data_IF_650423369870
#
_entry.id   IF_650423369870
#
_cell.length_a   1.000
_cell.length_b   1.000
_cell.length_c   1.000
_cell.angle_alpha   90.00
_cell.angle_beta   90.00
_cell.angle_gamma   90.00
#
_symmetry.space_group_name_H-M   'P 1'
#
loop_
_entity.id
_entity.type
_entity.pdbx_description
1 polymer ?
#
# COMPACT_ATOMS: atom_id res chain seq x y z
N UNK A 1 2.53 21.09 -17.20
CA UNK A 1 3.68 21.27 -17.13
C UNK A 1 4.73 20.65 -16.62
N UNK A 2 3.99 20.34 -14.62
CA UNK A 2 4.82 19.62 -14.00
C UNK A 2 5.23 18.63 -14.35
N UNK A 3 4.40 17.93 -14.55
CA UNK A 3 4.40 16.22 -15.15
C UNK A 3 5.63 16.10 -16.45
N UNK A 4 5.06 17.32 -17.64
CA UNK A 4 6.27 17.30 -18.66
C UNK A 4 7.72 17.49 -18.40
N UNK A 5 7.70 18.44 -17.21
CA UNK A 5 8.99 19.11 -16.55
C UNK A 5 9.90 17.77 -15.54
N UNK A 6 8.63 17.12 -15.22
CA UNK A 6 9.05 15.62 -14.81
C UNK A 6 10.04 14.86 -15.59
N UNK A 7 9.00 14.49 -16.51
CA UNK A 7 9.17 13.38 -17.81
C UNK A 7 10.49 14.09 -18.53
N UNK A 8 10.88 15.77 -18.99
CA UNK A 8 12.31 16.13 -19.35
C UNK A 8 13.30 16.08 -18.63
N UNK A 9 13.39 16.16 -17.48
CA UNK A 9 14.26 16.13 -16.32
C UNK A 9 14.72 14.63 -16.21
N UNK A 10 13.86 13.29 -16.27
CA UNK A 10 14.06 11.95 -16.35
C UNK A 10 14.43 11.51 -17.50
N UNK A 11 13.51 12.05 -18.87
CA UNK A 11 14.33 11.45 -19.84
C UNK A 11 15.91 11.55 -20.46
N UNK A 12 16.35 12.30 -19.99
CA UNK A 12 18.38 12.24 -20.44
C UNK A 12 18.87 11.38 -19.37
N UNK A 13 18.16 11.14 -18.59
CA UNK A 13 18.15 10.03 -18.13
C UNK A 13 18.19 8.38 -18.16
N UNK A 14 17.29 8.40 -18.61
CA UNK A 14 16.70 7.19 -19.42
C UNK A 14 17.65 7.05 -21.10
N UNK A 15 17.45 8.29 -21.77
CA UNK A 15 18.53 7.99 -23.09
C UNK A 15 19.63 7.73 -23.05
N UNK A 16 20.28 7.93 -21.39
CA UNK A 16 22.14 7.39 -21.13
C UNK A 16 22.18 6.04 -21.26
N UNK A 17 21.42 5.15 -20.72
CA UNK A 17 20.97 3.98 -20.97
C UNK A 17 20.34 3.65 -21.83
N UNK A 18 21.15 2.69 -22.89
CA UNK A 18 20.67 1.49 -24.25
C UNK A 18 19.20 1.48 -24.41
N UNK A 19 18.40 2.28 -24.28
CA UNK A 19 16.98 1.90 -24.78
C UNK A 19 16.14 2.44 -25.96
N UNK A 20 17.23 2.06 -26.89
CA UNK A 20 16.43 1.86 -28.39
C UNK A 20 16.45 0.22 -28.50
N UNK A 21 15.34 -0.42 -28.71
CA UNK A 21 14.67 -1.82 -28.91
C UNK A 21 13.17 -1.53 -28.37
N UNK A 22 12.10 -1.12 -27.94
CA UNK A 22 10.76 -1.12 -27.94
C UNK A 22 10.19 -0.67 -29.38
N UNK A 23 10.57 -0.66 -30.42
CA UNK A 23 9.69 -0.19 -31.53
C UNK A 23 8.82 -1.25 -32.33
N UNK A 24 9.09 -2.31 -31.61
CA UNK A 24 8.53 -3.80 -32.57
C UNK A 24 7.71 -4.65 -31.50
N UNK A 25 6.26 -4.78 -31.63
CA UNK A 25 5.40 -5.96 -31.29
C UNK A 25 5.98 -6.83 -30.39
N UNK A 26 6.36 -7.31 -31.88
CA UNK A 26 6.98 -8.87 -31.32
C UNK A 26 7.67 -9.23 -30.11
N UNK A 27 8.62 -7.96 -30.03
CA UNK A 27 9.70 -8.23 -28.72
C UNK A 27 8.96 -7.82 -27.59
N UNK A 28 7.83 -7.03 -27.00
CA UNK A 28 7.14 -6.95 -26.10
C UNK A 28 6.21 -8.70 -25.84
N UNK A 29 6.27 -8.87 -26.69
CA UNK A 29 5.41 -10.13 -26.62
C UNK A 29 6.14 -11.22 -26.29
N UNK A 30 7.42 -10.94 -27.03
CA UNK A 30 8.17 -12.28 -26.51
C UNK A 30 9.02 -12.27 -24.83
N UNK A 31 8.99 -10.53 -24.56
CA UNK A 31 9.84 -10.29 -23.33
C UNK A 31 8.54 -10.60 -22.32
N UNK A 32 7.03 -10.25 -22.57
CA UNK A 32 6.26 -10.34 -21.91
C UNK A 32 6.04 -12.69 -21.46
N UNK A 33 6.36 -13.13 -22.86
CA UNK A 33 6.16 -14.54 -22.88
C UNK A 33 7.41 -15.10 -22.02
N UNK A 34 8.52 -14.40 -21.86
CA UNK A 34 10.00 -14.75 -21.01
C UNK A 34 9.48 -14.83 -19.76
N UNK A 35 9.19 -13.19 -19.23
CA UNK A 35 8.69 -12.77 -17.99
C UNK A 35 7.65 -13.88 -17.46
N UNK A 36 6.45 -14.38 -18.45
CA UNK A 36 5.51 -15.00 -17.78
C UNK A 36 6.36 -16.26 -17.52
N UNK A 37 6.98 -16.67 -18.21
CA UNK A 37 7.52 -18.14 -17.93
C UNK A 37 8.52 -18.43 -16.34
N UNK A 38 9.28 -17.34 -16.11
CA UNK A 38 10.07 -16.89 -15.03
C UNK A 38 9.04 -16.58 -13.81
N UNK A 39 8.29 -15.76 -13.98
CA UNK A 39 7.38 -15.60 -13.15
C UNK A 39 6.42 -16.71 -12.60
N UNK A 40 5.70 -17.85 -13.37
CA UNK A 40 5.37 -19.32 -13.08
C UNK A 40 6.41 -20.22 -12.77
N UNK A 41 7.67 -20.03 -13.20
CA UNK A 41 8.59 -21.15 -12.70
C UNK A 41 9.23 -20.57 -11.32
N UNK A 42 9.18 -19.09 -11.01
CA UNK A 42 9.38 -18.31 -9.73
C UNK A 42 8.08 -19.34 -8.68
N UNK A 43 6.89 -18.96 -9.12
CA UNK A 43 5.47 -19.14 -8.11
C UNK A 43 5.68 -20.28 -7.96
N UNK A 44 6.07 -21.07 -9.04
CA UNK A 44 5.78 -22.77 -8.53
C UNK A 44 6.82 -23.36 -8.00
N UNK A 45 8.03 -22.29 -7.89
CA UNK A 45 8.89 -23.26 -7.18
C UNK A 45 8.80 -22.74 -5.65
N UNK A 46 8.09 -21.31 -4.87
CA UNK A 46 7.71 -20.96 -3.95
C UNK A 46 6.71 -21.94 -3.80
N UNK A 47 5.25 -22.16 -4.46
CA UNK A 47 4.42 -23.50 -4.07
C UNK A 47 4.88 -24.10 -3.80
N UNK A 48 5.62 -24.94 -4.31
CA UNK A 48 6.65 -26.31 -4.21
C UNK A 48 7.58 -26.37 -3.11
N UNK A 49 8.11 -25.24 -2.72
CA UNK A 49 8.61 -25.16 -1.15
C UNK A 49 7.94 -25.00 0.07
N UNK A 50 6.78 -24.07 -0.50
CA UNK A 50 5.33 -24.11 0.61
C UNK A 50 4.15 -26.08 0.69
N UNK A 51 4.53 -26.62 -0.64
CA UNK A 51 4.02 -27.36 -0.41
C UNK A 51 4.60 -29.16 0.20
N UNK A 52 5.88 -29.50 -0.01
CA UNK A 52 6.85 -29.91 0.09
C UNK A 52 7.38 -29.67 1.88
N UNK A 53 7.38 -28.34 2.36
CA UNK A 53 7.62 -28.36 3.52
C UNK A 53 5.99 -28.41 4.61
N UNK A 54 6.21 -29.29 5.52
CA UNK A 54 5.49 -29.67 6.38
C UNK A 54 5.52 -28.86 7.44
N UNK A 55 6.75 -28.29 7.74
CA UNK A 55 7.38 -27.23 8.67
C UNK A 55 6.35 -26.01 8.40
N UNK A 56 6.46 -25.36 7.28
CA UNK A 56 5.43 -23.65 6.83
C UNK A 56 3.97 -24.08 6.92
N UNK A 57 3.33 -24.90 6.88
CA UNK A 57 2.18 -25.23 6.84
C UNK A 57 1.92 -24.94 8.59
N UNK A 58 2.92 -25.27 9.40
CA UNK A 58 2.92 -25.14 10.94
C UNK A 58 3.40 -24.36 11.82
N UNK A 59 3.63 -23.61 10.48
CA UNK A 59 4.77 -21.67 10.95
C UNK A 59 3.41 -21.43 10.93
N UNK A 60 2.64 -20.62 10.86
CA UNK A 60 1.22 -19.61 11.15
C UNK A 60 1.21 -19.63 12.69
N UNK A 61 1.97 -20.86 13.42
CA UNK A 61 1.94 -20.44 15.01
C UNK A 61 2.98 -21.10 15.78
N UNK A 62 4.10 -21.80 14.85
CA UNK A 62 4.96 -21.92 15.38
C UNK A 62 6.27 -21.63 14.64
N UNK A 63 7.56 -21.15 15.49
CA UNK A 63 8.95 -20.31 15.07
C UNK A 63 9.67 -21.82 15.04
N UNK A 64 10.44 -22.22 14.75
CA UNK A 64 11.38 -23.77 14.86
C UNK A 64 11.85 -23.27 16.32
N UNK A 65 11.72 -23.99 17.48
CA UNK A 65 11.54 -24.34 18.27
C UNK A 65 12.98 -24.85 18.62
N UNK A 66 14.08 -23.96 18.00
CA UNK A 66 15.71 -24.06 18.27
C UNK A 66 16.26 -22.54 19.11
N UNK A 67 16.02 -21.78 19.05
CA UNK A 67 16.64 -20.53 20.20
C UNK A 67 16.06 -20.04 21.23
N UNK A 68 15.24 -20.80 21.74
CA UNK A 68 14.60 -21.06 22.95
C UNK A 68 14.83 -22.13 23.50
N UNK A 69 16.57 -22.30 23.80
CA UNK A 69 16.99 -23.10 24.63
C UNK A 69 17.18 -22.54 26.17
N UNK A 70 16.50 -21.17 26.11
CA UNK A 70 16.90 -20.95 27.35
C UNK A 70 16.01 -21.43 27.94
N UNK A 71 16.37 -21.82 29.60
CA UNK A 71 15.80 -22.57 30.48
C UNK A 71 14.40 -22.52 30.73
N UNK A 72 13.22 -23.30 30.84
CA UNK A 72 11.71 -23.14 30.74
C UNK A 72 11.29 -22.05 32.02
N UNK A 73 12.13 -21.62 32.79
CA UNK A 73 11.55 -20.24 33.72
C UNK A 73 11.58 -19.24 32.69
N UNK A 74 10.36 -18.79 32.97
CA UNK A 74 9.86 -16.92 32.33
C UNK A 74 9.56 -17.07 31.09
N UNK A 75 9.07 -17.35 30.31
CA UNK A 75 8.18 -16.88 29.03
C UNK A 75 7.30 -15.74 29.57
N UNK A 76 7.69 -14.52 29.18
CA UNK A 76 7.50 -13.47 28.76
C UNK A 76 6.59 -12.90 27.42
N UNK A 77 5.18 -13.06 27.56
CA UNK A 77 3.90 -12.92 26.37
C UNK A 77 3.68 -11.70 26.48
N UNK A 78 3.79 -11.11 25.19
CA UNK A 78 3.47 -9.37 25.11
C UNK A 78 1.97 -9.27 24.13
N UNK A 79 1.13 -9.36 23.92
CA UNK A 79 0.02 -9.35 23.09
C UNK A 79 -0.30 -7.78 22.71
N UNK A 80 -0.32 -7.02 21.53
CA UNK A 80 -0.56 -5.85 21.26
C UNK A 80 -1.60 -5.65 20.16
N UNK A 81 -2.80 -5.08 20.88
CA UNK A 81 -3.95 -4.85 19.94
C UNK A 81 -3.86 -3.70 19.48
N UNK A 82 -4.26 -3.78 18.04
CA UNK A 82 -4.07 -2.21 17.40
C UNK A 82 -5.72 -1.69 17.38
N UNK A 83 -5.60 -0.30 17.72
CA UNK A 83 -6.76 0.40 17.03
C UNK A 83 -8.40 -0.11 18.28
N UNK A 84 -7.53 -0.46 19.74
CA UNK A 84 -7.99 -0.62 20.69
C UNK A 84 -9.34 0.34 21.08
N UNK A 85 -8.96 1.33 21.19
CA UNK A 85 -9.96 2.35 21.38
C UNK A 85 -11.24 2.32 20.65
N UNK A 86 -11.20 2.35 19.63
CA UNK A 86 -12.85 1.77 19.07
C UNK A 86 -13.54 0.95 19.93
N UNK A 87 -12.95 -0.15 20.08
CA UNK A 87 -13.89 -0.78 21.24
C UNK A 87 -13.88 -0.70 22.31
N UNK A 88 -13.99 1.14 22.93
CA UNK A 88 -14.14 1.43 24.02
C UNK A 88 -15.42 2.26 24.54
N UNK A 89 -15.99 2.64 23.14
CA UNK A 89 -17.23 3.42 23.49
C UNK A 89 -18.18 3.42 24.25
N UNK A 90 -18.69 1.79 24.75
CA UNK A 90 -19.46 1.24 25.67
C UNK A 90 -20.76 1.52 25.74
N UNK A 91 -21.08 1.35 24.17
CA UNK A 91 -22.40 2.11 23.39
C UNK A 91 -22.78 0.20 22.84
N UNK A 92 -22.18 -0.43 22.28
CA UNK A 92 -21.92 -1.15 21.58
C UNK A 92 -22.06 -2.58 22.90
N UNK A 93 -23.06 -3.78 22.50
CA UNK A 93 -22.86 -5.07 23.32
C UNK A 93 -21.21 -5.60 23.17
N UNK A 94 -20.32 -5.55 21.91
CA UNK A 94 -19.34 -5.94 21.42
C UNK A 94 -18.32 -5.06 22.47
N UNK A 95 -18.37 -3.88 22.65
CA UNK A 95 -17.71 -2.96 23.74
C UNK A 95 -17.19 -3.99 25.34
N UNK A 96 -18.25 -4.84 25.29
CA UNK A 96 -18.11 -6.05 26.61
C UNK A 96 -17.40 -7.32 26.23
N UNK A 97 -17.34 -7.25 25.11
CA UNK A 97 -15.96 -8.76 24.57
C UNK A 97 -14.59 -8.10 24.75
N UNK A 98 -14.47 -6.92 24.32
CA UNK A 98 -12.74 -6.58 24.51
C UNK A 98 -12.96 -5.90 25.93
N UNK A 99 -13.72 -5.38 26.86
CA UNK A 99 -13.61 -5.49 28.40
C UNK A 99 -13.37 -6.44 28.67
N UNK A 100 -14.04 -7.38 28.49
CA UNK A 100 -14.14 -8.76 28.78
C UNK A 100 -12.57 -9.44 28.29
N UNK A 101 -11.93 -9.27 27.89
CA UNK A 101 -10.57 -9.25 26.88
C UNK A 101 -9.53 -8.51 28.17
N UNK A 102 -9.96 -7.86 28.02
CA UNK A 102 -8.88 -7.08 28.79
C UNK A 102 -8.94 -7.00 30.22
N UNK A 103 -10.16 -7.50 31.20
CA UNK A 103 -10.26 -7.85 32.04
C UNK A 103 -9.56 -9.30 32.63
N UNK A 104 -9.71 -10.22 31.37
CA UNK A 104 -9.37 -11.48 31.01
C UNK A 104 -7.75 -11.27 31.24
N UNK A 105 -7.27 -10.67 30.45
CA UNK A 105 -5.63 -10.69 30.59
C UNK A 105 -5.31 -10.18 31.91
N UNK A 106 -5.77 -8.83 32.56
CA UNK A 106 -5.29 -8.78 33.68
C UNK A 106 -5.68 -9.44 34.81
N UNK A 107 -6.29 -10.35 34.76
CA UNK A 107 -7.05 -11.93 35.43
C UNK A 107 -5.60 -12.39 35.56
N UNK A 108 -5.64 -12.71 34.19
CA UNK A 108 -4.13 -13.84 34.19
C UNK A 108 -2.60 -12.80 34.28
N UNK A 109 -2.60 -11.55 33.63
CA UNK A 109 -1.78 -11.42 34.82
C UNK A 109 -1.80 -10.99 36.13
N UNK A 110 -2.31 -10.62 36.63
CA UNK A 110 -2.61 -10.89 38.25
C UNK A 110 -2.70 -12.28 38.93
N UNK A 111 -3.18 -13.27 38.50
CA UNK A 111 -3.37 -14.57 39.22
C UNK A 111 -1.94 -15.45 38.76
N UNK A 112 -1.49 -15.32 37.71
CA UNK A 112 -0.17 -15.90 37.20
C UNK A 112 0.84 -15.83 37.67
N UNK A 113 0.93 -14.10 38.50
CA UNK A 113 2.18 -13.54 38.22
C UNK A 113 2.85 -14.34 39.82
N UNK A 114 2.06 -14.67 40.58
CA UNK A 114 2.58 -15.37 41.96
C UNK A 114 2.89 -16.99 41.65
N UNK A 115 1.96 -18.00 40.24
CA UNK A 115 2.07 -19.10 40.68
C UNK A 115 2.28 -20.22 39.31
N UNK A 116 3.10 -18.76 37.79
CA UNK A 116 3.36 -19.46 36.83
C UNK A 116 3.94 -18.97 36.58
N UNK A 117 5.04 -19.98 35.45
CA UNK A 117 6.58 -19.72 34.80
C UNK A 117 6.40 -18.63 34.00
N UNK A 118 5.13 -18.19 33.60
CA UNK A 118 4.40 -17.90 32.25
C UNK A 118 4.04 -16.48 32.47
N UNK A 119 4.63 -15.10 32.22
CA UNK A 119 4.02 -13.77 32.42
C UNK A 119 3.74 -13.49 31.32
N UNK A 120 2.32 -12.60 31.55
CA UNK A 120 1.74 -11.98 30.40
C UNK A 120 1.60 -10.69 30.30
N UNK A 121 1.74 -10.15 29.38
CA UNK A 121 1.19 -8.81 29.23
C UNK A 121 0.39 -8.32 28.53
N UNK A 122 -0.77 -7.93 28.12
CA UNK A 122 -1.47 -7.08 26.47
C UNK A 122 -1.25 -5.57 26.82
N UNK A 123 -0.54 -5.00 25.15
CA UNK A 123 -0.76 -3.70 25.34
C UNK A 123 -1.84 -3.02 23.98
N UNK A 124 -2.62 -2.42 24.61
CA UNK A 124 -3.77 -1.71 23.92
C UNK A 124 -3.15 -0.54 23.04
N UNK A 125 -3.04 -0.80 22.33
CA UNK A 125 -2.60 0.69 21.42
C UNK A 125 -3.47 0.97 20.62
N UNK A 126 -4.00 2.68 20.62
CA UNK A 126 -4.72 3.04 19.78
C UNK A 126 -3.46 3.75 19.08
N UNK A 127 -3.41 3.26 17.76
CA UNK A 127 -2.71 4.50 16.80
C UNK A 127 -2.71 6.03 16.59
N UNK A 128 -3.76 6.72 17.27
CA UNK A 128 -3.86 7.86 17.38
C UNK A 128 -2.86 8.52 18.33
N UNK A 129 -2.03 7.66 19.49
CA UNK A 129 -1.05 8.10 20.53
C UNK A 129 0.21 8.06 19.39
N UNK A 130 0.25 9.53 19.04
CA UNK A 130 1.41 9.84 18.55
C UNK A 130 3.02 9.48 19.04
N UNK A 131 3.72 8.73 18.59
CA UNK A 131 4.72 7.82 19.60
C UNK A 131 5.69 8.90 20.16
N UNK A 132 5.35 9.96 20.80
CA UNK A 132 6.53 10.92 21.09
C UNK A 132 7.74 10.37 21.95
N UNK A 133 8.86 10.28 20.91
CA UNK A 133 9.78 9.20 21.63
C UNK A 133 10.67 8.54 20.19
N UNK A 134 9.89 8.21 19.12
CA UNK A 134 10.70 7.81 17.89
C UNK A 134 11.79 9.15 17.26
N UNK A 135 12.29 10.33 18.21
CA UNK A 135 13.10 10.94 17.73
C UNK A 135 14.41 10.28 17.86
N UNK A 136 15.11 9.87 16.12
CA UNK A 136 16.32 8.92 16.38
C UNK A 136 17.43 9.95 17.02
N UNK A 137 18.28 9.77 18.09
CA UNK A 137 19.76 11.00 18.25
C UNK A 137 19.90 12.27 17.97
N UNK A 138 19.09 13.37 17.78
CA UNK A 138 19.55 14.56 16.85
C UNK A 138 21.10 14.58 16.48
N UNK A 139 21.94 13.87 16.77
CA UNK A 139 23.28 13.51 16.56
C UNK A 139 23.85 13.02 15.33
N UNK A 140 22.82 12.10 14.67
CA UNK A 140 23.13 11.74 13.33
C UNK A 140 22.66 12.04 12.22
N UNK A 141 21.61 13.02 12.36
CA UNK A 141 21.07 13.58 10.89
C UNK A 141 21.86 14.20 9.75
N UNK A 142 23.38 14.34 10.54
CA UNK A 142 24.54 14.59 9.32
C UNK A 142 24.84 13.74 8.49
N UNK A 143 24.84 12.29 8.79
CA UNK A 143 25.42 11.29 8.06
C UNK A 143 24.04 11.31 6.73
N UNK A 144 24.94 11.72 5.35
CA UNK A 144 23.90 11.28 4.15
C UNK A 144 23.17 9.48 4.48
N UNK A 145 21.95 9.68 4.41
CA UNK A 145 20.97 8.38 4.59
C UNK A 145 21.33 7.45 3.41
N UNK A 146 22.21 6.90 3.42
CA UNK A 146 22.53 6.35 2.35
C UNK A 146 21.72 4.62 2.90
N UNK A 147 21.01 4.03 1.89
CA UNK A 147 19.81 3.42 1.31
C UNK A 147 20.39 2.33 2.47
N UNK A 148 19.84 1.56 3.93
CA UNK A 148 20.19 0.56 4.01
C UNK A 148 18.98 -0.66 3.56
N UNK A 149 20.41 -1.49 3.31
CA UNK A 149 19.71 -3.06 2.07
C UNK A 149 18.69 -3.51 3.27
N UNK A 150 17.32 -4.18 3.10
CA UNK A 150 16.43 -4.36 4.46
C UNK A 150 17.21 -5.72 4.74
N UNK A 151 18.08 -6.36 4.74
CA UNK A 151 18.71 -7.63 5.19
C UNK A 151 19.27 -6.99 6.82
N UNK A 152 19.50 -5.60 6.79
CA UNK A 152 20.50 -5.07 7.66
C UNK A 152 19.27 -4.20 8.62
N UNK A 153 18.36 -4.25 8.38
CA UNK A 153 16.94 -3.98 9.38
C UNK A 153 16.63 -4.93 10.18
N UNK A 154 16.93 -4.30 11.38
CA UNK A 154 16.21 -5.43 12.51
C UNK A 154 14.89 -4.46 12.92
N UNK A 155 13.52 -5.58 12.52
CA UNK A 155 12.50 -5.03 13.71
C UNK A 155 12.82 -5.93 15.13
N UNK A 156 12.26 -6.05 16.16
CA UNK A 156 11.74 -6.72 16.82
C UNK A 156 11.05 -8.15 16.45
N UNK A 157 11.48 -8.50 15.87
CA UNK A 157 10.49 -10.01 15.71
C UNK A 157 9.69 -10.54 17.08
N UNK A 158 8.41 -10.50 16.55
CA UNK A 158 7.23 -10.43 17.60
C UNK A 158 7.73 -12.13 17.80
N UNK A 159 7.36 -12.20 19.03
CA UNK A 159 6.97 -14.05 19.95
C UNK A 159 6.44 -14.48 19.50
N UNK A 160 5.09 -13.83 18.61
CA UNK A 160 4.62 -14.47 17.82
C UNK A 160 3.83 -13.37 16.87
N UNK A 161 3.32 -13.94 15.64
CA UNK A 161 2.60 -13.31 14.82
C UNK A 161 1.30 -13.80 14.14
N UNK A 162 0.50 -12.94 14.19
CA UNK A 162 -0.94 -13.29 13.63
C UNK A 162 -1.09 -12.80 12.71
N UNK A 163 -0.98 -13.52 11.23
CA UNK A 163 -1.02 -12.67 9.89
C UNK A 163 -2.79 -12.68 10.02
N UNK A 164 -3.48 -11.74 9.81
CA UNK A 164 -4.65 -11.35 9.84
C UNK A 164 -4.99 -10.78 8.92
N UNK A 165 -4.09 -10.42 7.78
CA UNK A 165 -4.48 -9.74 6.38
C UNK A 165 -5.53 -11.31 5.51
N UNK A 166 -6.64 -10.20 5.24
CA UNK A 166 -7.73 -11.23 4.30
C UNK A 166 -8.09 -12.25 5.05
N UNK A 167 -8.17 -12.21 6.50
CA UNK A 167 -9.04 -13.01 7.55
C UNK A 167 -10.56 -12.86 7.16
N UNK A 168 -11.11 -12.13 6.24
CA UNK A 168 -12.70 -12.15 6.13
C UNK A 168 -12.75 -11.94 4.33
N UNK A 169 -11.80 -12.03 3.97
CA UNK A 169 -11.83 -12.55 2.11
C UNK A 169 -12.41 -13.75 2.22
N UNK A 170 -12.87 -14.04 0.88
CA UNK A 170 -13.26 -15.65 0.72
C UNK A 170 -12.59 -16.60 0.70
N UNK A 171 -12.16 -17.46 0.11
CA UNK A 171 -10.92 -18.39 -0.16
C UNK A 171 -10.91 -17.92 -1.25
N UNK A 172 -9.88 -18.85 -1.87
CA UNK A 172 -9.29 -18.14 -3.52
C UNK A 172 -10.31 -18.50 -4.64
N UNK A 173 -10.71 -19.82 -4.47
CA UNK A 173 -11.76 -20.30 -4.97
C UNK A 173 -12.80 -19.40 -5.42
N UNK A 174 -13.55 -19.11 -4.42
CA UNK A 174 -14.79 -18.26 -4.37
C UNK A 174 -14.38 -16.89 -4.61
N UNK A 175 -13.25 -16.32 -4.30
CA UNK A 175 -12.37 -14.75 -4.70
C UNK A 175 -12.45 -14.84 -6.28
N UNK A 176 -11.90 -15.68 -7.03
CA UNK A 176 -11.98 -15.73 -8.47
C UNK A 176 -13.24 -15.96 -9.05
N UNK A 177 -14.21 -16.99 -8.42
CA UNK A 177 -15.52 -16.78 -8.86
C UNK A 177 -16.68 -14.92 -8.58
N UNK A 178 -16.06 -14.95 -7.64
CA UNK A 178 -16.47 -13.19 -8.04
C UNK A 178 -15.63 -12.72 -8.47
N UNK A 179 -14.90 -12.65 -8.76
CA UNK A 179 -13.90 -11.33 -9.87
C UNK A 179 -14.29 -11.86 -11.51
N UNK A 180 -14.25 -13.21 -11.64
CA UNK A 180 -15.01 -13.44 -13.04
C UNK A 180 -16.24 -13.08 -12.77
N UNK A 181 -17.37 -12.94 -12.09
CA UNK A 181 -19.00 -12.47 -12.01
C UNK A 181 -18.36 -11.41 -12.50
N UNK A 182 -17.74 -10.63 -11.53
CA UNK A 182 -17.23 -8.85 -11.49
C UNK A 182 -16.79 -8.36 -13.09
N UNK A 183 -16.27 -9.54 -13.38
CA UNK A 183 -15.48 -8.94 -14.38
C UNK A 183 -16.64 -9.41 -15.69
N UNK A 184 -16.81 -10.43 -16.24
CA UNK A 184 -17.76 -11.15 -17.02
C UNK A 184 -19.36 -10.54 -16.90
N UNK A 185 -20.17 -10.28 -15.38
CA UNK A 185 -21.18 -9.78 -15.94
C UNK A 185 -21.22 -7.68 -16.75
N UNK A 186 -21.66 -7.96 -17.89
CA UNK A 186 -22.16 -6.78 -18.21
C UNK A 186 -22.86 -6.47 -17.31
N UNK A 187 -21.57 -5.01 -16.24
CA UNK A 187 -22.10 -4.56 -15.31
C UNK A 187 -24.05 -4.06 -15.17
N UNK A 188 -25.12 -4.92 -14.79
CA UNK A 188 -26.17 -4.63 -15.02
C UNK A 188 -26.36 -3.31 -14.27
N UNK A 189 -27.05 -2.57 -14.10
CA UNK A 189 -26.89 -1.40 -13.57
C UNK A 189 -27.51 -1.96 -12.50
N UNK A 190 -28.40 -3.06 -11.87
CA UNK A 190 -29.08 -3.22 -11.05
C UNK A 190 -28.22 -3.69 -9.83
N UNK A 191 -27.01 -4.16 -9.87
CA UNK A 191 -26.07 -4.39 -8.68
C UNK A 191 -24.47 -3.73 -8.98
N UNK A 192 -24.95 -2.75 -8.64
CA UNK A 192 -23.48 -2.05 -8.49
C UNK A 192 -22.61 -2.65 -6.79
N UNK A 193 -23.09 -3.63 -6.51
CA UNK A 193 -22.49 -3.32 -5.25
C UNK A 193 -21.31 -4.91 -5.44
N UNK A 194 -20.73 -5.29 -6.61
CA UNK A 194 -20.04 -6.41 -6.38
C UNK A 194 -18.46 -6.08 -6.42
N UNK A 195 -17.98 -5.35 -5.73
CA UNK A 195 -16.78 -4.85 -5.27
C UNK A 195 -16.55 -4.77 -3.90
N UNK A 196 -17.58 -5.32 -2.92
CA UNK A 196 -17.93 -5.57 -1.46
C UNK A 196 -16.83 -6.69 -1.18
N UNK A 197 -16.42 -7.79 -2.27
CA UNK A 197 -15.09 -8.74 -1.73
C UNK A 197 -14.11 -8.21 -2.37
N UNK A 198 -13.90 -7.03 -2.64
CA UNK A 198 -12.10 -6.42 -2.98
C UNK A 198 -12.28 -5.50 -1.80
N UNK A 199 -13.03 -4.87 -1.41
CA UNK A 199 -13.17 -4.16 -0.41
C UNK A 199 -12.92 -4.94 1.29
N UNK A 200 -13.21 -6.33 1.38
CA UNK A 200 -12.74 -7.40 2.29
C UNK A 200 -10.78 -7.68 2.10
N UNK A 201 -10.80 -7.52 1.09
CA UNK A 201 -8.59 -7.81 1.24
C UNK A 201 -8.13 -6.34 2.18
N UNK A 202 -7.02 -6.94 2.27
CA UNK A 202 -6.18 -6.12 3.37
C UNK A 202 -6.96 -6.58 4.74
N UNK A 203 -7.16 -5.37 5.41
CA UNK A 203 -6.73 -5.11 6.86
C UNK A 203 -8.17 -5.81 7.53
N UNK A 204 -8.19 -7.00 8.21
CA UNK A 204 -9.48 -7.15 9.15
C UNK A 204 -10.55 -5.99 9.50
N UNK A 205 -10.07 -5.02 9.40
CA UNK A 205 -11.17 -3.48 9.67
C UNK A 205 -12.02 -3.57 8.44
N UNK A 206 -11.67 -3.67 7.60
CA UNK A 206 -12.68 -3.39 6.52
C UNK A 206 -13.53 -4.70 5.88
N UNK A 207 -13.28 -5.79 6.29
CA UNK A 207 -13.48 -6.80 5.76
C UNK A 207 -15.02 -6.51 7.02
N UNK A 208 -14.52 -6.46 8.28
CA UNK A 208 -15.84 -6.40 9.50
C UNK A 208 -16.32 -5.41 9.27
N UNK A 209 -16.43 -4.55 8.99
CA UNK A 209 -17.44 -3.34 8.66
C UNK A 209 -18.49 -3.56 7.45
N UNK A 210 -17.84 -4.08 6.34
CA UNK A 210 -18.70 -4.30 5.26
C UNK A 210 -19.10 -5.64 5.29
N UNK A 211 -18.94 -6.13 6.42
CA UNK A 211 -20.21 -7.38 7.18
C UNK A 211 -21.40 -6.76 7.73
N UNK A 212 -21.65 -5.67 8.06
CA UNK A 212 -22.09 -4.70 9.04
C UNK A 212 -22.99 -3.44 8.59
N UNK A 213 -22.07 -3.13 7.94
CA UNK A 213 -22.15 -1.58 7.51
C UNK A 213 -22.69 -1.22 6.17
N UNK A 214 -22.95 0.10 5.28
CA UNK A 214 -23.12 0.51 4.03
C UNK A 214 -21.76 0.19 3.62
N UNK A 215 -21.49 -0.27 1.98
CA UNK A 215 -20.60 -0.04 1.47
C UNK A 215 -19.90 1.49 1.16
N UNK A 216 -20.62 3.08 1.04
CA UNK A 216 -21.01 4.12 1.13
C UNK A 216 -20.11 4.51 2.79
N UNK A 217 -20.39 4.30 3.14
CA UNK A 217 -19.75 4.60 4.85
C UNK A 217 -18.24 4.23 5.23
N UNK A 218 -18.05 3.01 4.54
CA UNK A 218 -17.10 2.36 4.88
C UNK A 218 -16.09 2.87 4.39
N UNK A 219 -16.12 3.36 2.70
CA UNK A 219 -15.58 4.35 1.49
C UNK A 219 -15.32 5.52 1.99
N UNK A 220 -16.19 6.20 3.05
CA UNK A 220 -16.20 7.39 3.79
C UNK A 220 -14.98 7.13 4.61
N UNK A 221 -14.97 6.20 5.32
CA UNK A 221 -14.10 5.86 6.83
C UNK A 221 -12.78 6.05 5.59
N UNK A 222 -12.60 4.91 4.49
CA UNK A 222 -11.49 4.93 4.36
C UNK A 222 -11.05 6.28 3.69
N UNK A 223 -11.64 6.77 3.11
CA UNK A 223 -11.13 8.14 2.92
C UNK A 223 -10.75 9.48 3.99
N UNK A 224 -11.39 9.81 4.83
CA UNK A 224 -10.82 9.49 6.35
C UNK A 224 -9.53 8.95 6.94
N UNK A 225 -9.60 8.15 7.15
CA UNK A 225 -8.46 7.50 7.41
C UNK A 225 -7.28 7.64 5.77
N UNK A 226 -7.29 7.93 5.16
CA UNK A 226 -6.49 8.10 3.54
C UNK A 226 -6.18 9.44 4.01
N UNK A 227 -6.83 10.50 4.94
CA UNK A 227 -6.26 11.77 4.68
C UNK A 227 -5.89 12.20 6.35
N UNK A 228 -6.08 11.03 7.25
CA UNK A 228 -5.82 11.25 8.62
C UNK A 228 -6.16 11.92 9.34
N UNK A 229 -7.44 12.60 9.08
CA UNK A 229 -8.44 13.21 9.14
C UNK A 229 -9.80 13.74 8.47
N UNK A 230 -10.48 14.51 8.72
CA UNK A 230 -11.51 15.09 7.97
C UNK A 230 -10.80 16.73 6.42
N UNK A 231 -11.19 16.62 5.66
CA UNK A 231 -10.19 17.28 4.57
C UNK A 231 -10.50 18.49 5.00
N UNK A 232 -9.58 19.58 5.49
CA UNK A 232 -9.60 20.85 5.59
C UNK A 232 -9.60 21.62 4.43
N UNK A 233 -10.06 21.59 3.74
CA UNK A 233 -9.92 22.21 1.88
C UNK A 233 -9.23 21.57 1.30
N UNK A 234 -8.65 22.67 0.09
CA UNK A 234 -8.22 22.24 -1.39
C UNK A 234 -6.38 21.84 -1.20
N UNK A 235 -6.08 21.82 -0.15
CA UNK A 235 -4.51 22.35 0.30
C UNK A 235 -4.14 20.58 0.45
N UNK A 236 -3.36 20.27 0.20
CA UNK A 236 -2.80 19.10 0.61
C UNK A 236 -1.32 18.97 1.48
N UNK A 237 -0.84 18.79 2.54
CA UNK A 237 0.49 18.63 3.20
C UNK A 237 1.03 17.22 2.59
N UNK A 238 2.80 17.32 2.74
CA UNK A 238 3.24 16.72 1.87
C UNK A 238 2.83 15.56 2.34
N UNK A 239 2.60 15.09 3.59
CA UNK A 239 2.40 13.61 4.28
C UNK A 239 0.79 13.01 3.51
N UNK A 240 0.18 14.24 3.42
CA UNK A 240 -1.55 13.66 3.00
C UNK A 240 -1.29 13.42 1.29
N UNK A 241 -0.47 13.79 0.60
CA UNK A 241 -0.14 14.10 -0.75
C UNK A 241 0.67 12.31 -1.39
N UNK A 242 1.61 12.33 -0.38
CA UNK A 242 2.43 10.84 -0.24
C UNK A 242 1.46 10.12 0.42
N UNK A 243 0.97 9.72 1.32
CA UNK A 243 -0.12 9.06 1.48
C UNK A 243 -1.05 8.60 0.79
N UNK A 244 -1.74 9.36 0.01
CA UNK A 244 -2.43 9.19 -1.29
C UNK A 244 -2.39 8.33 -2.13
N UNK A 245 -0.72 8.76 -2.38
CA UNK A 245 -0.37 8.08 -3.72
C UNK A 245 0.40 6.36 -3.44
N UNK A 246 0.87 6.64 -1.96
CA UNK A 246 1.30 5.35 -1.68
C UNK A 246 0.46 4.52 -1.51
N UNK A 247 -0.82 4.27 -1.56
CA UNK A 247 -1.87 3.45 -1.44
C UNK A 247 -2.18 2.87 -3.04
N UNK A 248 -1.51 2.95 -3.76
CA UNK A 248 -1.32 2.83 -5.18
C UNK A 248 0.07 2.53 -5.80
N UNK A 249 0.79 3.42 -5.64
CA UNK A 249 2.33 3.53 -5.96
C UNK A 249 3.21 2.47 -4.05
N UNK A 250 3.67 2.02 -4.26
CA UNK A 250 5.13 1.72 -3.34
C UNK A 250 6.27 2.36 -3.32
N UNK A 251 6.34 3.16 -2.13
CA UNK A 251 7.56 3.62 -2.16
C UNK A 251 8.41 3.76 -0.75
N UNK A 252 9.80 3.60 -0.36
CA UNK A 252 10.51 3.81 0.53
C UNK A 252 10.67 5.16 1.48
N UNK A 253 9.75 5.33 2.52
CA UNK A 253 10.26 6.57 3.30
C UNK A 253 11.65 6.47 4.10
N UNK A 254 12.28 7.52 4.02
CA UNK A 254 13.59 7.68 4.87
C UNK A 254 13.44 8.34 5.88
N UNK A 255 13.17 9.81 5.43
CA UNK A 255 12.71 10.72 6.49
C UNK A 255 12.17 10.10 8.14
N UNK A 256 12.88 9.71 8.91
CA UNK A 256 11.76 9.56 10.23
C UNK A 256 10.64 10.26 10.44
N UNK A 257 10.68 11.61 10.92
CA UNK A 257 9.50 12.08 11.06
C UNK A 257 8.33 11.95 9.79
N UNK A 258 8.69 11.84 8.32
CA UNK A 258 7.68 11.84 7.57
C UNK A 258 6.79 10.55 7.40
N UNK A 259 7.98 9.30 7.89
CA UNK A 259 7.46 7.92 8.52
C UNK A 259 6.77 7.88 9.38
N UNK A 260 7.45 8.00 10.35
CA UNK A 260 6.44 8.59 11.51
C UNK A 260 4.74 9.09 11.37
N UNK A 261 5.03 10.34 10.77
CA UNK A 261 3.17 10.74 10.53
C UNK A 261 2.53 10.15 9.65
N UNK A 262 3.01 9.55 8.65
CA UNK A 262 2.72 8.31 8.04
C UNK A 262 2.16 7.15 8.39
N UNK A 263 3.05 6.94 9.23
CA UNK A 263 2.27 5.26 10.44
C UNK A 263 1.40 5.97 10.99
N UNK A 264 1.23 6.81 11.85
CA UNK A 264 0.33 7.47 13.02
C UNK A 264 -1.13 7.71 12.20
N UNK A 265 -1.25 8.63 11.43
CA UNK A 265 -1.73 8.99 10.61
C UNK A 265 -2.42 8.61 9.48
N UNK A 266 -2.04 7.93 8.62
CA UNK A 266 -2.11 7.39 7.01
C UNK A 266 -1.91 6.01 7.20
N UNK A 267 -2.29 4.98 8.21
CA UNK A 267 -2.29 3.95 7.86
C UNK A 267 -1.17 3.20 7.24
N UNK A 268 0.41 3.26 7.42
CA UNK A 268 1.13 2.95 6.50
C UNK A 268 1.69 2.48 7.77
N UNK A 269 2.51 1.10 7.69
CA UNK A 269 3.13 -0.08 8.32
C UNK A 269 4.79 0.03 8.52
N UNK A 270 5.45 0.26 9.20
CA UNK A 270 6.81 -0.10 9.62
C UNK A 270 7.21 -1.70 9.40
N UNK A 271 8.27 -2.02 8.28
CA UNK A 271 8.42 -3.37 7.74
C UNK A 271 10.08 -3.40 8.24
N UNK A 272 10.79 -2.13 8.75
CA UNK A 272 12.40 -2.74 9.21
C UNK A 272 12.54 -1.28 9.93
N UNK A 273 13.46 -1.19 10.90
CA UNK A 273 14.62 -0.09 11.60
C UNK A 273 15.62 -0.53 11.10
N UNK A 274 16.75 0.43 11.37
CA UNK A 274 18.04 0.41 11.60
C UNK A 274 18.09 0.80 13.08
N UNK A 275 19.42 -0.13 13.51
CA UNK A 275 20.05 -0.57 15.02
C UNK A 275 20.13 0.77 15.44
N UNK A 276 20.59 1.72 15.08
CA UNK A 276 20.71 3.24 15.17
C UNK A 276 19.18 3.98 15.88
N UNK A 277 18.10 2.86 14.94
CA UNK A 277 17.05 3.95 14.79
C UNK A 277 16.83 5.02 13.49
N UNK A 278 18.10 5.20 12.98
CA UNK A 278 18.20 6.61 12.22
C UNK A 278 17.07 6.62 10.97
N UNK A 279 17.21 5.39 10.49
CA UNK A 279 16.35 4.92 8.98
C UNK A 279 14.92 4.08 9.82
N UNK A 280 13.84 4.55 9.33
CA UNK A 280 12.77 3.69 9.42
C UNK A 280 12.20 3.09 8.13
N UNK A 281 12.02 1.88 7.85
CA UNK A 281 11.40 1.53 6.32
C UNK A 281 9.95 1.34 6.86
N UNK A 282 9.05 1.96 5.63
CA UNK A 282 7.48 1.82 5.46
C UNK A 282 7.57 1.06 4.30
N UNK A 283 6.13 0.81 4.73
CA UNK A 283 5.64 0.11 3.17
C UNK A 283 3.84 0.25 3.32
N UNK A 284 3.41 0.49 2.32
CA UNK A 284 1.68 0.32 2.63
C UNK A 284 1.38 -0.70 1.67
N UNK A 285 0.60 -2.29 2.36
CA UNK A 285 0.29 -2.94 1.59
C UNK A 285 -1.07 -2.65 0.82
N UNK A 286 -1.39 -3.28 -0.03
CA UNK A 286 -1.93 -2.63 -1.35
C UNK A 286 -3.27 -3.26 -0.47
N UNK A 287 -4.37 -2.36 -0.32
CA UNK A 287 -5.88 -2.24 -0.04
C UNK A 287 -6.67 -2.02 -0.91
N UNK A 288 -7.61 -2.82 -1.62
CA UNK A 288 -8.19 -2.01 -2.78
C UNK A 288 -9.25 -1.29 -2.61
N UNK A 289 -9.88 -0.99 -1.11
CA UNK A 289 -10.48 -0.01 -0.77
C UNK A 289 -9.59 1.51 -0.74
N UNK A 290 -8.48 1.36 -0.33
CA UNK A 290 -7.67 2.81 -0.02
C UNK A 290 -7.25 3.30 -1.76
N UNK A 291 -6.61 1.98 -2.07
CA UNK A 291 -6.76 2.82 -3.37
C UNK A 291 -7.65 2.79 -4.37
N UNK A 292 -8.79 2.63 -4.24
CA UNK A 292 -10.03 2.94 -4.93
C UNK A 292 -10.42 4.44 -4.46
N UNK A 293 -10.48 5.07 -3.12
CA UNK A 293 -10.68 6.38 -2.50
C UNK A 293 -9.65 6.97 -2.87
N UNK A 294 -8.46 6.50 -3.19
CA UNK A 294 -7.03 7.06 -3.33
C UNK A 294 -7.32 7.84 -4.92
N UNK A 295 -8.00 6.60 -5.34
CA UNK A 295 -8.37 7.03 -7.43
C UNK A 295 -9.17 8.09 -7.66
N UNK A 296 -10.22 8.00 -6.70
CA UNK A 296 -11.47 8.91 -6.83
C UNK A 296 -10.79 10.47 -6.61
N UNK A 297 -10.13 10.24 -5.36
CA UNK A 297 -9.45 11.82 -4.80
C UNK A 297 -8.75 12.47 -6.13
N UNK A 298 -7.79 11.55 -6.78
CA UNK A 298 -7.03 12.16 -7.83
C UNK A 298 -7.72 12.40 -9.27
N UNK A 299 -8.82 11.23 -9.62
CA UNK A 299 -9.42 11.35 -10.57
C UNK A 299 -10.73 12.52 -10.57
N UNK A 300 -11.01 13.23 -9.22
CA UNK A 300 -12.21 14.14 -9.38
C UNK A 300 -11.46 15.84 -9.20
N UNK A 301 -10.28 15.61 -8.81
CA UNK A 301 -9.37 16.99 -8.13
C UNK A 301 -7.84 16.87 -9.07
N UNK A 302 -7.94 17.72 -10.66
CA UNK A 302 -6.73 17.52 -10.93
C UNK A 302 -5.62 17.92 -9.96
N UNK A 303 -5.98 19.16 -9.11
CA UNK A 303 -4.88 20.21 -8.49
C UNK A 303 -4.28 18.52 -7.42
N UNK A 304 -5.11 18.26 -6.96
CA UNK A 304 -5.04 17.31 -5.87
C UNK A 304 -3.81 15.73 -6.54
N UNK A 305 -3.80 15.75 -7.65
CA UNK A 305 -3.41 14.99 -8.28
C UNK A 305 -1.99 15.75 -8.71
N UNK A 306 -1.71 16.66 -8.91
CA UNK A 306 -0.69 17.96 -9.41
C UNK A 306 0.43 17.65 -7.80
N UNK A 307 -0.65 17.71 -6.82
CA UNK A 307 0.04 17.59 -5.55
C UNK A 307 0.86 16.73 -5.24
N UNK A 308 0.30 16.06 -5.15
CA UNK A 308 0.68 14.41 -4.96
C UNK A 308 1.85 13.65 -5.81
N UNK A 309 2.13 14.19 -7.27
CA UNK A 309 3.22 14.46 -7.97
C UNK A 309 4.08 15.37 -7.76
N UNK A 310 4.10 16.53 -7.06
CA UNK A 310 5.22 17.04 -6.66
C UNK A 310 5.37 16.79 -5.64
N UNK A 311 4.52 16.67 -4.30
CA UNK A 311 5.57 15.61 -2.98
C UNK A 311 5.80 14.68 -3.65
N UNK A 312 5.94 13.97 -4.10
CA UNK A 312 6.92 12.84 -4.73
C UNK A 312 8.07 13.28 -4.68
N UNK A 313 8.06 14.44 -5.51
CA UNK A 313 9.05 14.94 -6.82
C UNK A 313 10.06 15.23 -5.84
N UNK A 314 9.58 16.39 -4.70
CA UNK A 314 10.09 16.61 -3.63
C UNK A 314 10.43 15.98 -2.54
N UNK A 315 9.96 14.91 -2.30
CA UNK A 315 10.47 14.23 -1.53
C UNK A 315 11.96 13.29 -2.23
N UNK A 316 12.02 13.05 -3.26
CA UNK A 316 12.87 12.15 -3.83
C UNK A 316 13.87 13.35 -3.68
N UNK A 317 13.97 14.24 -4.31
CA UNK A 317 14.94 15.69 -4.23
C UNK A 317 15.58 16.08 -2.98
N UNK A 318 14.33 15.76 -2.00
CA UNK A 318 14.81 16.06 -0.76
C UNK A 318 15.15 15.12 0.01
N UNK A 319 15.92 13.45 -0.90
CA UNK A 319 15.63 12.43 -0.43
C UNK A 319 15.05 11.93 0.93
N UNK A 320 13.96 12.53 1.35
CA UNK A 320 13.18 11.78 1.90
C UNK A 320 12.09 10.69 1.61
N UNK A 321 12.03 10.71 0.71
CA UNK A 321 11.53 9.20 -0.88
C UNK A 321 12.87 8.56 -0.53
N UNK A 322 12.56 7.36 -0.83
CA UNK A 322 13.76 6.31 -2.04
C UNK A 322 12.90 5.78 -3.25
N UNK A 323 13.12 5.84 -3.90
CA UNK A 323 12.38 4.86 -5.04
C UNK A 323 13.45 3.77 -5.23
N UNK A 324 13.66 2.91 -4.71
CA UNK A 324 14.19 1.85 -5.28
C UNK A 324 14.91 1.09 -6.99
N UNK A 325 13.48 1.78 -7.53
CA UNK A 325 13.88 1.38 -9.21
C UNK A 325 13.26 2.47 -9.68
N UNK A 326 13.45 3.68 -10.30
CA UNK A 326 13.15 4.65 -10.54
C UNK A 326 12.24 4.59 -11.68
N UNK A 327 12.99 4.15 -12.70
CA UNK A 327 12.10 3.56 -14.08
C UNK A 327 11.29 3.10 -14.10
N UNK A 328 10.78 1.74 -13.33
CA UNK A 328 10.13 1.05 -12.57
C UNK A 328 8.58 1.83 -12.03
N UNK A 329 9.21 2.83 -11.40
CA UNK A 329 8.17 3.61 -10.65
C UNK A 329 7.06 4.66 -11.25
N UNK A 330 8.44 5.63 -12.28
CA UNK A 330 7.77 5.88 -13.42
C UNK A 330 7.17 5.59 -14.30
N UNK A 331 7.12 4.51 -14.58
CA UNK A 331 6.26 3.33 -15.83
C UNK A 331 5.15 2.95 -15.06
N UNK A 332 5.36 2.42 -14.06
CA UNK A 332 4.42 2.44 -13.05
C UNK A 332 2.87 3.58 -13.02
N UNK A 333 3.98 5.38 -12.63
CA UNK A 333 2.60 6.17 -12.76
C UNK A 333 2.25 6.05 -14.23
N UNK A 334 2.92 6.03 -14.94
CA UNK A 334 2.34 6.35 -16.35
C UNK A 334 1.54 5.61 -16.85
N UNK A 335 1.41 4.50 -16.75
CA UNK A 335 0.29 3.04 -16.45
C UNK A 335 -1.17 3.33 -16.22
N UNK A 336 -0.56 3.63 -14.67
CA UNK A 336 -1.67 3.94 -13.57
C UNK A 336 -2.67 5.79 -13.93
N UNK A 337 -1.91 5.97 -14.21
CA UNK A 337 -2.80 7.64 -15.00
C UNK A 337 -3.66 7.34 -15.91
N UNK A 338 -2.98 6.57 -16.59
CA UNK A 338 -3.75 6.01 -18.43
C UNK A 338 -4.70 4.91 -17.66
N UNK A 339 -4.56 4.37 -16.98
CA UNK A 339 -6.27 3.28 -16.30
C UNK A 339 -6.91 4.27 -15.61
N UNK A 340 -6.82 5.59 -14.93
CA UNK A 340 -7.57 6.80 -14.25
C UNK A 340 -8.26 7.33 -15.26
N UNK A 341 -7.38 7.67 -16.56
CA UNK A 341 -8.00 8.47 -17.51
C UNK A 341 -9.48 7.32 -18.39
N UNK A 342 -9.31 6.08 -18.69
CA UNK A 342 -9.97 5.60 -19.21
C UNK A 342 -11.34 5.13 -18.15
N UNK A 343 -10.98 4.60 -16.98
CA UNK A 343 -12.22 4.40 -16.30
C UNK A 343 -13.39 6.00 -15.77
N UNK A 344 -12.26 7.14 -15.38
CA UNK A 344 -13.19 8.29 -15.03
C UNK A 344 -14.30 8.58 -16.08
N UNK A 345 -13.91 8.67 -17.51
CA UNK A 345 -14.81 8.61 -18.85
C UNK A 345 -16.06 7.89 -18.80
N UNK A 346 -16.60 6.37 -17.44
CA UNK A 346 -16.96 5.48 -17.76
C UNK A 346 -18.07 4.75 -16.54
N UNK A 347 -17.57 5.50 -15.59
CA UNK A 347 -18.12 5.21 -14.05
C UNK A 347 -16.75 4.49 -13.28
N UNK A 348 -17.24 5.18 -12.22
CA UNK A 348 -15.46 5.07 -11.04
C UNK A 348 -15.62 3.35 -10.81
N UNK A 349 -15.80 2.99 -10.85
CA UNK A 349 -15.41 1.12 -10.82
C UNK A 349 -14.34 0.74 -11.17
N UNK A 350 -13.99 0.05 -10.82
CA UNK A 350 -12.73 -0.84 -11.39
C UNK A 350 -13.32 -1.53 -12.28
N UNK A 351 -12.73 -1.72 -13.58
CA UNK A 351 -12.95 -3.24 -14.63
C UNK A 351 -11.66 -3.46 -15.60
N UNK A 352 -12.05 -4.47 -16.18
CA UNK A 352 -11.21 -4.81 -16.94
C UNK A 352 -10.92 -3.66 -17.97
N UNK A 353 -9.86 -2.90 -18.36
CA UNK A 353 -9.57 -2.70 -19.74
C UNK A 353 -9.04 -3.36 -20.87
N UNK A 354 -9.56 -2.95 -22.36
CA UNK A 354 -8.59 -3.47 -23.78
C UNK A 354 -7.34 -2.98 -23.58
N UNK A 355 -6.18 -3.62 -23.58
CA UNK A 355 -4.95 -3.37 -23.61
C UNK A 355 -4.78 -1.35 -24.63
N UNK A 356 -5.46 -2.05 -25.66
CA UNK A 356 -5.43 -1.65 -26.70
C UNK A 356 -5.61 0.26 -26.54
N UNK A 357 -6.92 -0.05 -25.94
CA UNK A 357 -7.59 1.45 -24.78
C UNK A 357 -6.32 1.73 -24.10
N UNK A 358 -5.95 1.13 -23.02
CA UNK A 358 -4.98 1.37 -22.17
C UNK A 358 -3.81 2.24 -22.67
N UNK A 359 -3.09 1.58 -24.15
CA UNK A 359 -2.01 2.19 -25.42
C UNK A 359 -2.45 3.52 -25.60
N UNK A 360 -3.61 3.75 -26.24
CA UNK A 360 -4.54 5.02 -26.55
C UNK A 360 -4.57 6.21 -25.71
N UNK A 361 -4.82 5.66 -24.53
CA UNK A 361 -4.51 6.45 -23.00
C UNK A 361 -3.26 6.77 -22.50
N UNK A 362 -2.12 6.32 -22.62
CA UNK A 362 -0.66 6.15 -22.57
C UNK A 362 -0.23 7.39 -24.11
N UNK A 363 -0.25 7.20 -25.11
CA UNK A 363 0.58 7.55 -26.58
C UNK A 363 -0.64 8.29 -27.51
N UNK A 364 -1.81 8.45 -26.86
CA UNK A 364 -3.56 9.44 -27.51
C UNK A 364 -3.33 8.64 -28.47
N UNK A 365 -4.50 8.71 -29.52
CA UNK A 365 -5.08 8.17 -30.36
C UNK A 365 -4.53 8.66 -31.54
N UNK A 366 -4.33 7.80 -32.57
CA UNK A 366 -3.54 8.43 -33.80
C UNK A 366 -4.13 9.44 -34.78
N UNK A 367 -5.52 9.22 -34.17
CA UNK A 367 -6.51 10.71 -35.12
C UNK A 367 -5.57 12.07 -34.01
N UNK A 368 -5.22 11.91 -33.09
CA UNK A 368 -4.15 13.62 -32.40
C UNK A 368 -3.55 13.71 -32.73
N UNK A 369 -2.53 13.06 -32.78
CA UNK A 369 -1.59 13.14 -34.10
C UNK A 369 -1.39 13.70 -35.32
N UNK A 370 -2.59 13.36 -35.81
CA UNK A 370 -2.58 14.19 -37.03
C UNK A 370 -2.81 15.65 -36.81
N UNK A 371 -3.49 16.01 -36.00
CA UNK A 371 -3.83 17.18 -35.58
C UNK A 371 -2.85 18.19 -35.56
N UNK A 372 -1.74 17.71 -34.57
CA UNK A 372 -0.46 18.46 -34.14
C UNK A 372 0.11 18.69 -35.77
N UNK A 373 0.17 17.37 -36.62
CA UNK A 373 0.75 17.96 -37.99
C UNK A 373 -0.13 18.72 -38.83
N UNK A 374 -1.03 19.30 -38.69
CA UNK A 374 -1.83 19.88 -39.28
C UNK A 374 -1.37 21.81 -39.18
N UNK A 375 -1.53 21.45 -37.46
CA UNK A 375 -0.97 22.65 -36.48
C UNK A 375 0.17 23.22 -37.39
N UNK A 376 1.12 22.37 -37.01
CA UNK A 376 2.91 22.34 -37.54
C UNK A 376 3.00 22.98 -39.24
N UNK A 377 1.81 22.81 -39.88
CA UNK A 377 1.46 22.82 -41.02
C UNK A 377 1.07 24.74 -41.69
N UNK A 378 0.22 24.58 -40.78
CA UNK A 378 -0.66 25.63 -40.62
C UNK A 378 0.24 27.35 -39.79
N UNK A 379 1.33 26.89 -39.38
CA UNK A 379 2.82 28.12 -39.26
C UNK A 379 3.50 28.31 -40.32
N UNK A 380 3.10 28.63 -41.69
CA UNK A 380 4.46 29.13 -42.40
C UNK A 380 4.29 30.36 -42.02
N UNK A 381 5.75 30.81 -42.25
CA UNK A 381 6.14 32.34 -42.11
C UNK A 381 5.22 33.13 -42.78
N UNK A 382 4.35 34.10 -42.35
CA UNK A 382 4.06 35.44 -43.12
C UNK A 382 5.09 35.72 -43.47
N UNK A 383 5.75 35.58 -44.76
CA UNK A 383 6.72 36.50 -45.64
C UNK A 383 6.12 38.24 -45.12
N UNK A 384 7.12 38.34 -44.63
CA UNK A 384 7.44 40.31 -44.73
C UNK A 384 8.48 40.97 -45.34
#
# INVERSE_FOLDING_TARGET
MAFHKLLCSLLPALYKRDLFLITRPRYAAQALLEYTKQARKIFSEIYQLFASNRYHRKSYVTYPRREFDAPPEEQLILSCFDEAGQFSNGQDPRDTRVRGLQEALREFAVKRWSDSKNKFFGVFVDRNADISGFDPMQQHQRRKLTWTQPKLLHMLHPICEIDTMDNFAPNEEKAWKLIKIAAGAVFSDKEPNNLRYLYRLGRPLWGRLLGWQDPSEVLSLANTKMFGKEREGNSLTTAQALAILSYRVNFSVTSAALADTLMARHMRYAVGMDRDKAFLQTFQPSEPILACVSTQAMSECPQTRLQVINALYDGVTNYTIHLDNLETKVAALLLLFSYDKVHVQQDSSPRPIKLSKLVESVFGSDRDCRSYERLSQSTNPVEK
#
